data_IF_647012551228
#
_entry.id   IF_647012551228
#
_cell.length_a   1.000
_cell.length_b   1.000
_cell.length_c   1.000
_cell.angle_alpha   90.00
_cell.angle_beta   90.00
_cell.angle_gamma   90.00
#
_symmetry.space_group_name_H-M   'P 1'
#
loop_
_entity.id
_entity.type
_entity.pdbx_description
1 polymer ?
#
# COMPACT_ATOMS: atom_id res chain seq x y z
N UNK A 1 -21.56 16.69 3.66
CA UNK A 1 -20.11 16.56 3.96
C UNK A 1 -19.95 16.74 5.31
N UNK A 2 -19.01 15.94 6.16
CA UNK A 2 -18.44 16.00 7.24
C UNK A 2 -17.48 17.25 7.51
N UNK A 3 -17.13 17.28 8.58
CA UNK A 3 -15.59 18.47 8.74
C UNK A 3 -14.67 17.39 8.30
N UNK A 4 -14.76 16.63 8.21
CA UNK A 4 -13.43 15.68 8.14
C UNK A 4 -13.28 15.16 6.71
N UNK A 5 -14.19 15.46 5.63
CA UNK A 5 -13.70 15.09 4.04
C UNK A 5 -13.26 16.51 3.89
N UNK A 6 -13.45 17.46 4.25
CA UNK A 6 -12.60 19.07 3.94
C UNK A 6 -11.37 18.68 4.47
N UNK A 7 -11.06 18.47 5.76
CA UNK A 7 -9.34 18.00 6.17
C UNK A 7 -9.06 16.98 5.34
N UNK A 8 -9.37 16.16 4.75
CA UNK A 8 -8.91 15.24 3.86
C UNK A 8 -7.92 15.57 2.77
N UNK A 9 -8.99 16.71 2.33
CA UNK A 9 -8.55 17.83 1.43
C UNK A 9 -7.32 18.21 1.59
N UNK A 10 -6.73 18.67 2.23
CA UNK A 10 -5.87 19.71 2.84
C UNK A 10 -4.91 18.71 3.32
N UNK A 11 -5.10 17.63 3.62
CA UNK A 11 -3.70 16.61 3.18
C UNK A 11 -3.16 16.73 2.08
N UNK A 12 -4.02 16.38 1.26
CA UNK A 12 -2.92 16.83 -0.47
C UNK A 12 -2.33 17.53 -0.22
N UNK A 13 -3.02 19.35 -0.09
CA UNK A 13 -2.45 20.07 -0.35
C UNK A 13 -0.88 20.30 1.15
N UNK A 14 -1.04 19.82 1.81
CA UNK A 14 -0.03 19.83 2.58
C UNK A 14 1.05 18.95 2.33
N UNK A 15 0.72 17.63 2.20
CA UNK A 15 2.16 16.99 1.47
C UNK A 15 2.15 17.28 -0.07
N UNK A 16 1.75 18.16 -0.92
CA UNK A 16 2.13 18.58 -1.99
C UNK A 16 3.39 19.38 -1.85
N UNK A 17 3.31 20.31 -0.95
CA UNK A 17 4.04 21.53 -0.28
C UNK A 17 6.01 20.79 -0.51
N UNK A 18 5.94 19.88 0.08
CA UNK A 18 7.18 18.76 0.33
C UNK A 18 7.46 18.19 -0.83
N UNK A 19 6.53 16.99 -1.58
CA UNK A 19 6.77 16.33 -2.20
C UNK A 19 6.10 16.06 -3.42
N UNK A 20 7.08 16.68 -4.43
CA UNK A 20 6.47 16.71 -5.80
C UNK A 20 6.48 15.21 -6.60
N UNK A 21 4.99 15.14 -7.72
CA UNK A 21 4.96 14.55 -8.16
C UNK A 21 4.69 13.35 -7.96
N UNK A 22 4.31 12.94 -6.45
CA UNK A 22 3.71 11.83 -6.07
C UNK A 22 1.80 11.57 -5.75
N UNK A 23 1.75 12.80 -6.18
CA UNK A 23 0.40 12.92 -6.09
C UNK A 23 -0.74 11.42 -5.93
N UNK A 24 -0.66 10.77 -6.88
CA UNK A 24 -0.77 9.09 -7.05
C UNK A 24 -0.33 8.16 -6.02
N UNK A 25 0.57 8.32 -5.44
CA UNK A 25 1.06 7.81 -4.44
C UNK A 25 0.14 8.16 -2.71
N UNK A 26 0.47 9.22 -2.29
CA UNK A 26 -0.37 9.91 -1.88
C UNK A 26 -1.58 9.16 -1.40
N UNK A 27 -2.34 9.42 -2.77
CA UNK A 27 -4.13 9.27 -2.96
C UNK A 27 -3.66 7.56 -2.35
N UNK A 28 -3.49 6.39 -3.02
CA UNK A 28 -2.93 5.28 -2.63
C UNK A 28 -2.45 5.18 -1.28
N UNK A 29 -1.98 6.02 -0.43
CA UNK A 29 -1.42 5.92 0.85
C UNK A 29 -2.85 5.94 1.69
N UNK A 30 -3.05 7.29 1.45
CA UNK A 30 -4.68 7.61 1.78
C UNK A 30 -5.81 6.48 2.11
N UNK A 31 -5.90 6.31 1.06
CA UNK A 31 -6.35 4.93 0.25
C UNK A 31 -6.53 3.60 1.59
N UNK A 32 -4.91 3.00 1.65
CA UNK A 32 -4.26 2.10 2.57
C UNK A 32 -5.21 2.62 4.20
N UNK A 33 -4.91 3.96 4.64
CA UNK A 33 -4.85 4.12 6.23
C UNK A 33 -6.64 4.25 6.01
N UNK A 34 -7.64 4.57 5.24
CA UNK A 34 -9.22 4.27 5.41
C UNK A 34 -9.82 2.85 5.35
N UNK A 35 -8.57 2.43 4.68
CA UNK A 35 -9.25 0.57 4.34
C UNK A 35 -9.03 -0.38 5.43
N UNK A 36 -7.91 -0.07 5.98
CA UNK A 36 -6.77 -0.75 7.12
C UNK A 36 -6.21 -1.53 5.94
N UNK A 37 -5.73 -1.31 4.65
CA UNK A 37 -4.98 -1.79 4.15
C UNK A 37 -3.39 -1.49 3.63
N UNK A 38 -2.58 -2.44 3.70
CA UNK A 38 -0.79 -2.59 3.33
C UNK A 38 -0.47 -2.42 1.99
N UNK A 39 0.52 -1.65 1.62
CA UNK A 39 0.57 -1.13 0.55
C UNK A 39 2.43 -1.97 0.04
N UNK A 40 2.30 -2.03 -0.80
CA UNK A 40 3.40 -2.26 -1.46
C UNK A 40 4.23 -1.20 -2.66
N UNK A 41 5.17 -0.83 -2.36
CA UNK A 41 5.99 0.07 -3.31
C UNK A 41 6.79 -0.87 -4.16
N UNK A 42 6.95 -0.84 -5.44
CA UNK A 42 7.79 -1.03 -6.41
C UNK A 42 8.31 -0.13 -7.03
N UNK A 43 9.84 -0.03 -7.38
CA UNK A 43 10.45 1.35 -8.08
C UNK A 43 12.16 1.04 -7.32
N UNK A 44 12.40 1.87 -8.50
CA UNK A 44 14.37 2.27 -8.25
C UNK A 44 14.30 2.84 -7.45
N UNK A 45 15.85 3.13 -6.62
CA UNK A 45 15.35 3.40 -5.61
C UNK A 45 15.76 5.42 -5.64
N UNK A 46 15.72 6.22 -5.07
CA UNK A 46 15.86 7.53 -5.12
C UNK A 46 14.37 7.92 -5.66
N UNK A 47 13.40 7.56 -5.24
CA UNK A 47 12.41 7.91 -5.78
C UNK A 47 11.38 8.59 -4.55
N UNK A 48 11.82 9.00 -3.52
CA UNK A 48 11.43 10.05 -2.52
C UNK A 48 10.18 9.01 -1.85
N UNK A 49 10.34 7.40 -1.57
CA UNK A 49 9.50 6.91 -0.87
C UNK A 49 9.46 7.11 0.41
N UNK A 50 10.64 7.44 1.31
CA UNK A 50 10.75 7.38 2.62
C UNK A 50 9.97 9.01 2.80
N UNK A 51 10.72 9.79 2.26
CA UNK A 51 10.00 11.12 2.24
C UNK A 51 8.52 11.36 2.39
N UNK A 52 8.07 10.93 1.25
CA UNK A 52 6.48 10.83 1.11
C UNK A 52 5.46 10.26 1.91
N UNK A 53 5.94 9.17 2.60
CA UNK A 53 5.40 8.18 3.69
C UNK A 53 5.80 9.40 5.13
N UNK A 54 7.26 9.36 5.33
CA UNK A 54 7.16 10.30 6.58
C UNK A 54 6.33 11.78 6.82
N UNK A 55 6.35 12.21 5.30
CA UNK A 55 5.98 13.70 5.12
C UNK A 55 4.29 13.31 5.12
N UNK A 56 3.62 12.59 5.35
CA UNK A 56 2.55 11.97 5.22
C UNK A 56 1.78 11.47 6.78
N UNK A 57 2.77 10.86 7.52
CA UNK A 57 2.53 10.52 8.76
C UNK A 57 2.69 11.94 9.45
N UNK A 58 3.32 12.69 9.07
CA UNK A 58 3.91 14.54 9.98
C UNK A 58 2.68 14.74 9.99
N UNK A 59 2.32 15.09 8.64
CA UNK A 59 1.11 15.84 8.16
C UNK A 59 -0.27 15.46 9.23
N UNK A 60 -0.65 14.11 9.39
CA UNK A 60 -2.06 13.35 9.66
C UNK A 60 -1.33 13.52 11.53
N UNK A 61 -0.18 13.60 11.98
CA UNK A 61 0.50 13.41 13.37
C UNK A 61 0.13 11.81 14.18
N UNK A 62 0.74 10.93 13.05
CA UNK A 62 0.77 9.25 13.07
C UNK A 62 1.89 9.27 13.52
N UNK A 63 2.26 8.03 14.57
CA UNK A 63 3.57 7.56 15.10
C UNK A 63 3.94 6.69 13.45
N UNK A 64 5.51 7.12 12.84
CA UNK A 64 6.13 6.72 12.03
C UNK A 64 7.19 6.13 12.54
N UNK A 65 7.76 4.47 11.97
CA UNK A 65 9.29 3.64 12.21
C UNK A 65 9.45 3.67 10.51
N UNK A 66 10.82 3.55 10.22
CA UNK A 66 10.95 3.12 9.17
C UNK A 66 12.10 1.67 9.57
N UNK A 67 11.94 0.53 9.07
CA UNK A 67 12.60 -0.63 9.39
C UNK A 67 13.23 -1.19 8.16
N UNK A 68 14.49 -1.06 7.76
CA UNK A 68 15.32 -1.61 6.83
C UNK A 68 15.75 -3.09 7.00
N UNK A 69 15.37 -3.63 5.93
CA UNK A 69 15.49 -5.07 5.68
C UNK A 69 16.60 -5.12 5.45
N UNK A 70 17.56 -6.60 6.11
CA UNK A 70 18.69 -6.83 5.76
C UNK A 70 18.62 -8.53 6.50
N UNK A 71 19.77 -9.61 5.67
CA UNK A 71 19.70 -10.49 5.72
C UNK A 71 19.87 -11.27 6.87
N UNK A 72 20.24 -9.96 8.61
CA UNK A 72 20.57 -10.32 9.36
C UNK A 72 19.58 -10.10 10.34
N UNK A 73 18.80 -8.75 10.02
CA UNK A 73 17.38 -8.74 10.86
C UNK A 73 16.83 -10.15 10.82
N UNK A 74 16.65 -9.79 12.43
CA UNK A 74 15.84 -10.84 13.03
C UNK A 74 14.59 -10.88 13.21
N UNK A 75 13.36 -11.40 13.79
CA UNK A 75 11.93 -10.93 14.18
C UNK A 75 11.69 -10.31 15.21
N UNK A 76 12.50 -10.35 16.67
CA UNK A 76 12.76 -9.90 17.72
C UNK A 76 12.55 -8.28 17.58
N UNK A 77 13.52 -7.93 16.67
CA UNK A 77 14.07 -6.20 16.39
C UNK A 77 13.10 -5.75 15.66
N UNK A 78 11.92 -6.39 14.96
CA UNK A 78 10.78 -5.67 14.50
C UNK A 78 9.35 -5.55 15.39
N UNK A 79 9.37 -7.15 15.82
CA UNK A 79 7.85 -6.82 16.99
C UNK A 79 8.22 -6.73 18.15
N UNK A 80 10.06 -6.44 18.86
CA UNK A 80 9.97 -6.84 20.32
C UNK A 80 10.53 -7.70 21.08
N UNK A 81 10.85 -7.42 22.03
CA UNK A 81 11.40 -8.55 23.02
C UNK A 81 10.88 -8.23 24.70
N UNK A 82 11.29 -9.61 25.30
CA UNK A 82 10.88 -9.21 26.69
C UNK A 82 12.91 -8.94 27.68
N UNK A 83 12.72 -7.80 28.21
CA UNK A 83 14.30 -7.47 28.34
C UNK A 83 13.96 -7.45 30.28
N UNK A 84 14.90 -8.35 30.78
CA UNK A 84 15.38 -8.64 32.18
C UNK A 84 15.56 -6.99 32.72
N UNK A 85 15.17 -6.10 34.01
CA UNK A 85 15.11 -5.27 34.64
C UNK A 85 15.80 -5.63 35.49
N UNK A 86 17.39 -5.25 35.59
CA UNK A 86 17.80 -6.25 37.08
C UNK A 86 17.43 -5.09 38.29
N UNK A 87 17.08 -3.50 37.93
CA UNK A 87 16.58 -2.93 39.25
C UNK A 87 15.50 -3.62 39.91
N UNK A 88 14.51 -3.63 39.04
CA UNK A 88 13.10 -4.35 39.58
C UNK A 88 13.05 -5.61 39.36
N UNK A 89 13.60 -6.77 39.14
CA UNK A 89 13.59 -8.06 39.25
C UNK A 89 12.47 -8.39 38.45
N UNK A 90 12.39 -7.85 37.23
CA UNK A 90 11.22 -8.27 36.62
C UNK A 90 11.67 -8.31 35.16
N UNK A 91 10.90 -8.85 34.14
CA UNK A 91 10.92 -9.05 32.77
C UNK A 91 10.02 -7.71 32.39
N UNK A 92 10.14 -7.08 31.25
CA UNK A 92 9.46 -6.25 30.71
C UNK A 92 8.88 -6.12 29.42
N UNK A 93 8.03 -6.05 28.36
CA UNK A 93 7.96 -6.26 27.14
C UNK A 93 8.60 -4.63 26.41
N UNK A 94 9.96 -4.91 25.97
CA UNK A 94 10.55 -3.70 25.12
C UNK A 94 9.69 -3.64 23.55
N UNK A 95 8.73 -2.50 23.31
CA UNK A 95 8.18 -2.65 22.33
C UNK A 95 9.33 -2.23 21.02
N UNK A 96 8.73 -3.50 20.01
CA UNK A 96 9.45 -2.83 18.72
C UNK A 96 9.03 -1.72 17.31
N UNK A 97 9.48 -1.59 16.49
CA UNK A 97 8.88 -0.55 15.56
C UNK A 97 7.78 -1.16 14.74
N UNK A 98 7.89 -2.00 15.13
CA UNK A 98 5.84 -2.38 14.22
C UNK A 98 4.65 -2.07 15.44
N UNK A 99 5.34 -1.47 16.51
CA UNK A 99 4.03 -0.25 17.98
C UNK A 99 4.03 0.80 17.48
N UNK A 100 4.24 1.74 16.05
CA UNK A 100 3.71 2.46 15.54
C UNK A 100 2.33 2.15 14.41
N UNK A 101 1.98 3.46 14.18
CA UNK A 101 1.09 4.32 13.58
C UNK A 101 1.21 3.29 11.89
N UNK A 102 2.41 3.90 11.40
CA UNK A 102 2.85 3.62 10.16
C UNK A 102 4.11 3.06 9.97
N UNK A 103 4.30 1.56 9.07
CA UNK A 103 5.66 1.30 9.25
C UNK A 103 6.11 1.28 7.79
N UNK A 104 7.48 1.76 7.51
CA UNK A 104 8.07 1.55 6.31
C UNK A 104 8.74 0.60 6.46
N UNK A 105 8.31 -0.55 5.78
CA UNK A 105 9.18 -1.86 5.93
C UNK A 105 10.26 -1.74 4.15
N UNK A 106 11.23 -1.47 4.70
CA UNK A 106 12.27 -0.47 3.30
C UNK A 106 13.14 -2.19 2.88
N UNK A 107 12.91 -2.32 1.39
CA UNK A 107 13.58 -3.59 0.74
C UNK A 107 13.26 -5.18 1.74
N UNK A 108 12.18 -4.89 1.92
CA UNK A 108 11.48 -6.50 2.29
C UNK A 108 11.94 -7.74 2.26
N UNK A 109 12.24 -7.63 0.18
CA UNK A 109 12.63 -8.95 0.12
C UNK A 109 14.30 -9.15 0.04
N UNK A 110 15.10 -8.26 0.99
CA UNK A 110 16.46 -8.14 1.84
C UNK A 110 16.55 -9.23 3.10
N UNK A 111 15.32 -9.48 3.56
CA UNK A 111 15.12 -9.64 4.98
C UNK A 111 14.52 -11.35 4.60
N UNK A 112 15.74 -12.62 5.68
CA UNK A 112 14.81 -14.23 5.79
C UNK A 112 13.35 -13.84 6.04
N UNK A 113 12.85 -14.91 5.26
CA UNK A 113 11.53 -15.37 5.25
C UNK A 113 10.63 -15.53 6.53
N UNK A 114 11.77 -15.76 7.70
CA UNK A 114 10.98 -15.70 8.92
C UNK A 114 10.83 -14.10 9.46
N UNK A 115 11.59 -13.07 9.22
CA UNK A 115 11.18 -11.71 9.26
C UNK A 115 10.28 -11.51 8.79
N UNK A 116 10.57 -12.04 7.10
CA UNK A 116 9.24 -11.68 6.23
C UNK A 116 7.98 -11.28 6.93
N UNK A 117 7.65 -13.46 7.41
CA UNK A 117 6.16 -13.84 8.05
C UNK A 117 6.55 -12.83 9.28
N UNK A 118 6.62 -12.44 10.68
CA UNK A 118 6.75 -11.78 11.42
C UNK A 118 5.44 -10.76 10.83
N UNK A 119 6.53 -9.90 10.16
CA UNK A 119 5.59 -8.55 9.70
C UNK A 119 4.24 -9.11 9.28
N UNK A 120 4.42 -9.73 8.10
CA UNK A 120 2.47 -10.26 7.48
C UNK A 120 1.94 -10.85 8.37
N UNK A 121 2.14 -11.40 9.56
CA UNK A 121 1.17 -12.10 10.72
C UNK A 121 1.08 -10.51 11.54
N UNK A 122 1.87 -9.72 11.72
CA UNK A 122 1.51 -8.73 12.41
C UNK A 122 0.36 -7.59 11.46
N UNK A 123 0.32 -7.53 10.20
CA UNK A 123 -0.43 -7.16 9.25
C UNK A 123 -2.03 -7.61 8.93
N UNK A 124 -1.72 -8.99 9.10
CA UNK A 124 -2.89 -9.52 9.46
C UNK A 124 -3.82 -9.61 10.32
N UNK A 125 -3.36 -9.84 11.71
CA UNK A 125 -3.91 -9.85 12.91
C UNK A 125 -4.04 -8.63 14.05
N UNK A 126 -3.46 -7.56 13.39
CA UNK A 126 -3.41 -6.37 13.73
C UNK A 126 -3.04 -6.25 15.47
N UNK A 127 -1.83 -7.47 15.75
CA UNK A 127 -1.43 -7.93 17.10
C UNK A 127 0.52 -8.56 16.92
N UNK A 128 0.60 -8.55 17.78
CA UNK A 128 2.18 -9.26 18.07
C UNK A 128 2.05 -10.46 18.56
N UNK A 129 2.28 -11.57 18.93
CA UNK A 129 2.63 -12.56 20.52
C UNK A 129 4.03 -12.58 20.33
N UNK A 130 4.58 -12.59 21.33
CA UNK A 130 6.10 -12.69 21.75
C UNK A 130 6.10 -13.51 23.31
N UNK A 131 6.59 -14.81 23.49
CA UNK A 131 6.91 -16.16 24.25
C UNK A 131 5.56 -16.03 24.75
N UNK A 132 4.40 -15.97 23.98
CA UNK A 132 3.03 -16.34 24.58
C UNK A 132 2.50 -15.31 24.88
N UNK A 133 2.72 -14.31 25.38
CA UNK A 133 2.28 -12.83 25.15
C UNK A 133 1.60 -12.52 23.82
N UNK A 134 0.62 -11.61 23.88
CA UNK A 134 -0.25 -11.15 22.57
C UNK A 134 -0.43 -9.78 22.93
N UNK A 135 0.26 -8.51 22.34
CA UNK A 135 0.13 -7.25 22.27
C UNK A 135 -0.38 -6.57 21.28
N UNK A 136 -1.88 -6.07 21.17
CA UNK A 136 -2.27 -5.63 20.43
C UNK A 136 -1.13 -4.04 19.46
N UNK A 137 -1.59 -3.97 18.27
CA UNK A 137 -0.81 -3.05 17.53
C UNK A 137 -1.76 -1.82 17.47
N UNK A 138 -1.09 -0.35 17.57
CA UNK A 138 -2.17 0.40 17.73
C UNK A 138 -3.02 0.80 16.11
N UNK A 139 -3.73 1.65 16.45
CA UNK A 139 -5.08 2.65 15.27
C UNK A 139 -4.79 3.48 14.73
N UNK A 140 -4.76 4.02 14.29
CA UNK A 140 -4.68 2.69 12.61
C UNK A 140 -3.13 2.60 12.67
N UNK A 141 -3.06 0.97 11.95
CA UNK A 141 -1.59 0.46 11.82
C UNK A 141 -1.33 0.63 10.06
N UNK A 142 -0.80 0.98 9.45
CA UNK A 142 -0.39 0.62 8.30
C UNK A 142 0.78 0.16 7.88
N UNK A 143 1.58 -1.36 7.61
CA UNK A 143 2.45 -1.52 6.49
C UNK A 143 2.41 -0.58 5.21
N UNK A 144 3.57 0.01 4.81
CA UNK A 144 3.72 -0.07 3.43
C UNK A 144 5.59 -0.54 3.35
N UNK A 145 5.40 -1.64 2.68
CA UNK A 145 6.68 -2.46 1.95
C UNK A 145 6.79 -1.47 1.07
N UNK A 146 8.44 -1.98 1.01
CA UNK A 146 9.00 -1.65 -0.47
C UNK A 146 9.49 -2.84 -0.99
N UNK A 147 9.54 -2.75 -3.13
CA UNK A 147 11.00 -3.84 -3.10
C UNK A 147 11.77 -2.90 -4.02
N UNK A 148 12.77 -3.55 -4.19
CA UNK A 148 13.45 -2.92 -5.84
C UNK A 148 13.73 -4.30 -6.65
N UNK A 149 12.90 -3.89 -7.71
CA UNK A 149 12.94 -4.72 -8.62
C UNK A 149 14.08 -5.32 -9.58
N UNK A 150 14.86 -4.41 -9.26
CA UNK A 150 16.40 -4.83 -9.91
C UNK A 150 17.36 -5.43 -8.93
N UNK A 151 17.00 -5.40 -8.16
CA UNK A 151 18.21 -6.54 -7.24
C UNK A 151 17.35 -7.86 -7.00
N UNK A 152 18.06 -8.73 -7.84
CA UNK A 152 18.16 -10.16 -7.61
C UNK A 152 18.59 -10.91 -6.61
N UNK A 153 19.77 -10.56 -6.73
CA UNK A 153 21.22 -11.47 -5.72
C UNK A 153 21.04 -11.12 -4.65
N UNK A 154 21.08 -12.24 -3.38
CA UNK A 154 20.68 -12.19 -2.24
C UNK A 154 20.13 -11.93 -1.72
N UNK A 155 17.97 -11.59 -2.50
CA UNK A 155 16.86 -11.55 -2.07
C UNK A 155 16.42 -12.77 -2.05
N UNK A 156 15.18 -12.24 -1.22
CA UNK A 156 14.24 -13.57 -1.00
C UNK A 156 12.61 -12.83 -1.72
N UNK A 157 12.29 -13.54 -2.28
CA UNK A 157 10.81 -12.52 -3.17
C UNK A 157 9.99 -13.04 -2.02
N UNK A 158 8.61 -12.30 -1.92
CA UNK A 158 7.77 -12.68 -1.09
C UNK A 158 6.81 -13.81 -2.43
N UNK A 159 6.57 -14.71 -1.79
CA UNK A 159 5.32 -16.25 -2.32
C UNK A 159 4.57 -15.35 -2.30
N UNK A 160 3.38 -15.66 -3.74
CA UNK A 160 2.10 -15.09 -4.17
C UNK A 160 1.04 -14.93 -2.57
N UNK A 161 0.98 -16.04 -2.19
CA UNK A 161 0.21 -15.92 -0.77
C UNK A 161 0.29 -14.83 -0.24
N UNK A 162 1.40 -14.50 0.14
CA UNK A 162 1.70 -13.43 0.86
C UNK A 162 1.48 -11.92 -0.23
N UNK A 163 1.90 -11.87 -1.16
CA UNK A 163 1.52 -10.61 -1.96
C UNK A 163 0.16 -10.55 -1.99
N UNK A 164 -0.82 -11.39 -1.71
CA UNK A 164 -2.35 -11.19 -1.33
C UNK A 164 -2.92 -10.32 -0.18
N UNK A 165 -1.88 -10.21 0.71
CA UNK A 165 -1.94 -9.40 1.95
C UNK A 165 -1.79 -8.27 1.60
N UNK A 166 -0.94 -7.71 0.45
CA UNK A 166 -1.57 -6.31 0.16
C UNK A 166 -2.01 -5.63 -0.46
N UNK A 167 -3.03 -4.54 -0.37
CA UNK A 167 -4.36 -4.14 -0.58
C UNK A 167 -3.95 -3.75 -2.16
N UNK A 168 -2.65 -2.57 -2.08
CA UNK A 168 -2.63 -2.37 -3.45
C UNK A 168 -0.67 -2.86 -3.74
N UNK A 169 -0.55 -2.83 -4.89
CA UNK A 169 0.76 -2.75 -5.59
C UNK A 169 1.13 -1.18 -6.56
N UNK A 170 2.08 -0.68 -5.75
CA UNK A 170 2.10 0.66 -6.90
C UNK A 170 3.25 0.78 -7.69
N UNK A 171 3.21 0.38 -8.48
CA UNK A 171 4.51 0.74 -9.60
C UNK A 171 5.22 2.40 -9.73
N UNK A 172 6.30 2.45 -9.23
CA UNK A 172 6.60 3.80 -9.22
C UNK A 172 7.95 3.89 -10.67
N UNK A 173 7.32 5.06 -11.60
CA UNK A 173 7.90 4.94 -12.40
C UNK A 173 9.24 6.43 -12.41
N UNK A 174 10.11 6.95 -13.02
CA UNK A 174 10.81 7.81 -12.96
C UNK A 174 9.95 8.84 -13.30
N UNK A 175 10.10 10.28 -12.75
CA UNK A 175 9.74 11.43 -12.91
C UNK A 175 10.01 12.04 -13.67
N UNK A 176 9.04 13.01 -14.63
CA UNK A 176 9.18 13.10 -16.37
C UNK A 176 10.00 14.67 -15.93
N UNK A 177 10.58 15.25 -17.28
CA UNK A 177 11.29 16.26 -16.99
C UNK A 177 10.74 17.53 -16.25
N UNK A 178 9.05 17.99 -16.04
CA UNK A 178 8.57 19.09 -15.72
C UNK A 178 8.50 18.50 -13.95
N UNK A 179 8.14 17.27 -13.18
CA UNK A 179 8.20 16.60 -12.05
C UNK A 179 10.10 16.81 -11.61
N UNK A 180 10.76 16.69 -12.32
CA UNK A 180 12.15 16.82 -11.82
C UNK A 180 12.91 18.03 -12.16
N UNK A 181 12.18 18.89 -12.44
CA UNK A 181 12.54 20.53 -12.38
C UNK A 181 11.54 20.71 -11.30
N UNK A 182 10.40 20.64 -10.87
CA UNK A 182 10.13 21.21 -9.63
C UNK A 182 10.76 20.46 -8.40
N UNK A 183 10.76 19.19 -8.45
CA UNK A 183 11.86 18.65 -7.45
C UNK A 183 13.09 19.20 -7.21
N UNK A 184 13.47 20.40 -8.27
CA UNK A 184 15.37 20.86 -7.76
C UNK A 184 14.58 21.93 -7.18
N UNK A 185 13.24 22.50 -7.65
CA UNK A 185 13.21 24.14 -7.07
C UNK A 185 12.83 23.88 -5.67
N UNK A 186 11.84 23.03 -5.68
CA UNK A 186 11.62 22.62 -4.22
C UNK A 186 12.76 22.01 -3.13
N UNK A 187 13.62 21.48 -3.79
CA UNK A 187 14.85 21.09 -3.25
C UNK A 187 15.93 22.26 -2.68
N UNK A 188 15.91 23.75 -3.50
CA UNK A 188 16.40 24.90 -3.46
C UNK A 188 15.89 25.64 -2.55
N UNK A 189 13.90 25.83 -2.35
CA UNK A 189 13.59 26.50 -1.00
C UNK A 189 14.00 25.61 0.00
N UNK A 190 13.54 24.84 0.33
CA UNK A 190 13.81 23.78 1.36
C UNK A 190 15.12 23.81 2.21
N UNK A 191 16.48 23.83 0.89
CA UNK A 191 17.75 24.47 1.83
C UNK A 191 17.76 25.62 2.35
N UNK A 192 17.03 26.77 2.25
CA UNK A 192 16.55 27.80 2.91
C UNK A 192 16.01 27.73 4.23
N UNK A 193 15.15 26.16 4.39
CA UNK A 193 14.40 26.22 5.38
C UNK A 193 12.66 26.84 5.71
N UNK A 194 12.29 26.83 4.15
CA UNK A 194 11.36 27.55 3.98
C UNK A 194 10.29 26.63 4.16
N UNK A 195 10.42 25.39 3.58
CA UNK A 195 9.50 24.61 3.17
C UNK A 195 8.51 24.45 4.98
N UNK A 196 7.87 24.78 5.20
CA UNK A 196 6.70 24.37 6.25
C UNK A 196 5.37 23.51 5.58
N UNK A 197 5.09 22.94 6.94
CA UNK A 197 3.51 22.17 6.71
C UNK A 197 2.82 22.48 7.56
N UNK A 198 1.41 22.37 7.87
CA UNK A 198 0.48 22.12 8.89
C UNK A 198 0.22 21.13 9.12
N UNK A 199 0.12 20.35 9.92
CA UNK A 199 -0.32 19.09 10.78
C UNK A 199 -1.94 19.10 10.59
N UNK A 200 -3.16 18.65 10.50
CA UNK A 200 -4.03 17.98 10.41
C UNK A 200 -4.77 16.66 11.40
N UNK A 201 -5.21 17.43 12.24
CA UNK A 201 -5.57 16.27 13.84
C UNK A 201 -6.90 15.81 13.06
N UNK A 202 -7.07 14.52 12.76
CA UNK A 202 -8.02 13.89 11.53
C UNK A 202 -7.46 12.62 12.20
N UNK A 203 -9.50 12.29 13.46
CA UNK A 203 -9.32 10.70 13.54
C UNK A 203 -9.79 9.93 12.49
N UNK A 204 -8.24 8.84 12.17
CA UNK A 204 -8.53 8.17 10.94
C UNK A 204 -9.93 7.08 11.24
N UNK A 205 -9.91 6.64 12.54
CA UNK A 205 -10.66 5.72 12.74
C UNK A 205 -12.21 5.89 12.38
N UNK A 206 -12.71 7.08 13.24
CA UNK A 206 -13.85 7.50 12.78
C UNK A 206 -13.72 7.56 11.33
N UNK A 207 -13.30 8.75 10.33
CA UNK A 207 -13.43 9.06 9.17
C UNK A 207 -13.79 7.31 8.59
N UNK A 208 -12.79 6.30 8.70
CA UNK A 208 -13.32 5.23 8.36
C UNK A 208 -14.73 4.43 8.45
N UNK A 209 -15.00 4.57 9.64
CA UNK A 209 -16.21 3.97 9.97
C UNK A 209 -17.46 5.38 9.07
N UNK A 210 -16.92 6.30 9.21
CA UNK A 210 -18.08 7.27 8.14
C UNK A 210 -18.08 6.90 7.07
N UNK A 211 -16.70 6.73 6.56
CA UNK A 211 -16.78 5.75 4.74
C UNK A 211 -17.04 5.00 4.77
N UNK A 212 -17.05 3.54 5.31
CA UNK A 212 -17.66 2.85 5.90
C UNK A 212 -19.63 2.71 5.61
N UNK A 213 -19.88 3.83 6.57
CA UNK A 213 -21.28 3.31 6.63
C UNK A 213 -22.72 4.36 5.54
N UNK A 214 -21.40 5.80 5.11
CA UNK A 214 -22.15 6.44 4.49
C UNK A 214 -21.79 6.18 3.17
N UNK A 215 -21.03 5.25 2.25
CA UNK A 215 -20.32 5.75 0.99
C UNK A 215 -21.36 4.69 0.50
N UNK A 216 -22.01 4.34 -0.32
CA UNK A 216 -23.07 3.29 -0.77
C UNK A 216 -22.29 2.68 -2.01
N UNK A 217 -22.81 1.51 -2.55
CA UNK A 217 -22.30 0.40 -3.43
C UNK A 217 -23.37 0.12 -3.48
N UNK A 218 -23.90 0.22 -5.06
CA UNK A 218 -25.27 -0.21 -5.60
C UNK A 218 -24.77 -2.18 -5.99
N UNK A 219 -25.84 -2.69 -5.91
CA UNK A 219 -25.56 -4.12 -6.22
C UNK A 219 -24.71 -4.75 -7.64
N UNK A 220 -25.44 -3.83 -8.97
CA UNK A 220 -25.08 -3.71 -10.26
C UNK A 220 -23.39 -3.34 -10.00
N UNK A 221 -22.87 -2.65 -9.18
CA UNK A 221 -21.25 -2.15 -9.03
C UNK A 221 -20.36 -3.37 -8.27
N UNK A 222 -21.38 -3.92 -7.52
CA UNK A 222 -20.63 -5.74 -7.14
C UNK A 222 -20.61 -6.51 -7.99
N UNK A 223 -21.98 -6.38 -8.69
CA UNK A 223 -21.50 -7.75 -9.50
C UNK A 223 -20.53 -7.19 -10.63
N UNK A 224 -20.24 -6.10 -11.10
CA UNK A 224 -19.84 -5.71 -12.30
C UNK A 224 -18.09 -6.08 -11.46
N UNK A 225 -17.89 -5.64 -10.55
CA UNK A 225 -16.58 -6.15 -9.98
C UNK A 225 -15.95 -7.58 -9.69
N UNK A 226 -17.35 -8.62 -9.20
CA UNK A 226 -17.28 -9.96 -8.91
C UNK A 226 -17.59 -10.30 -11.04
N UNK A 227 -17.79 -9.80 -11.99
CA UNK A 227 -17.77 -10.59 -13.07
C UNK A 227 -16.16 -9.98 -13.95
N UNK A 228 -16.02 -9.01 -13.75
CA UNK A 228 -14.25 -8.72 -13.99
C UNK A 228 -13.98 -9.84 -13.43
N UNK A 229 -13.68 -9.89 -11.87
CA UNK A 229 -12.77 -10.74 -10.58
C UNK A 229 -12.94 -12.27 -11.72
N UNK A 230 -14.15 -12.90 -11.92
CA UNK A 230 -14.13 -14.14 -13.09
C UNK A 230 -13.78 -14.16 -13.85
N UNK A 231 -14.00 -13.33 -14.81
CA UNK A 231 -13.00 -13.18 -16.33
C UNK A 231 -11.61 -12.96 -15.90
N UNK A 232 -11.37 -12.85 -14.87
CA UNK A 232 -9.55 -13.53 -14.69
C UNK A 232 -9.29 -14.97 -14.25
N UNK A 233 -10.34 -15.47 -13.99
CA UNK A 233 -10.31 -17.04 -13.12
C UNK A 233 -10.62 -17.63 -13.88
N UNK A 234 -11.23 -17.29 -15.41
CA UNK A 234 -10.99 -18.22 -16.67
C UNK A 234 -9.76 -18.84 -17.08
N UNK A 235 -9.79 -20.23 -16.79
CA UNK A 235 -8.57 -21.13 -17.98
C UNK A 235 -8.51 -20.25 -19.49
N UNK A 236 -7.38 -19.50 -19.28
CA UNK A 236 -6.72 -19.75 -20.58
C UNK A 236 -5.02 -19.49 -20.90
N UNK A 237 -4.90 -19.39 -21.77
CA UNK A 237 -3.07 -19.58 -21.95
C UNK A 237 -2.28 -18.60 -21.70
N UNK A 238 -2.84 -17.44 -21.16
CA UNK A 238 -2.24 -16.18 -20.19
C UNK A 238 -2.41 -16.17 -19.45
N UNK A 239 -3.26 -16.67 -18.44
CA UNK A 239 -3.39 -16.82 -17.04
C UNK A 239 -3.33 -18.49 -16.12
N UNK A 240 -2.45 -18.38 -15.53
CA UNK A 240 -2.54 -19.67 -14.32
C UNK A 240 -3.26 -19.32 -13.15
N UNK A 241 -2.81 -18.53 -12.82
CA UNK A 241 -4.22 -18.09 -11.34
C UNK A 241 -4.36 -16.73 -11.51
N UNK A 242 -5.96 -16.40 -11.57
CA UNK A 242 -6.98 -15.51 -11.09
C UNK A 242 -6.89 -14.82 -10.10
N UNK A 243 -7.61 -13.87 -9.84
CA UNK A 243 -7.21 -13.10 -8.53
C UNK A 243 -8.60 -13.63 -7.78
N UNK A 244 -7.53 -13.68 -6.19
CA UNK A 244 -8.82 -14.36 -4.83
C UNK A 244 -9.82 -13.46 -4.74
N UNK A 245 -10.81 -14.09 -3.86
CA UNK A 245 -11.78 -13.31 -3.28
C UNK A 245 -11.37 -12.12 -2.55
N UNK A 246 -10.18 -12.32 -1.86
CA UNK A 246 -9.64 -10.74 -1.26
C UNK A 246 -9.30 -9.34 -2.22
N UNK A 247 -9.25 -9.96 -3.25
CA UNK A 247 -9.44 -8.88 -4.11
C UNK A 247 -10.67 -8.31 -4.21
N UNK A 248 -11.74 -9.20 -4.38
CA UNK A 248 -13.07 -8.19 -4.84
C UNK A 248 -13.17 -7.70 -3.78
N UNK A 249 -12.88 -8.10 -2.21
CA UNK A 249 -13.43 -7.13 -0.94
C UNK A 249 -11.64 -5.96 -1.10
N UNK A 250 -10.57 -5.98 -1.18
CA UNK A 250 -10.04 -5.13 -1.18
C UNK A 250 -10.21 -3.38 -2.36
N UNK A 251 -10.95 -4.40 -3.55
CA UNK A 251 -11.22 -3.57 -4.89
C UNK A 251 -12.37 -2.74 -3.91
N UNK A 252 -13.61 -3.19 -3.78
CA UNK A 252 -14.79 -2.71 -3.32
C UNK A 252 -14.37 -1.62 -2.19
N UNK A 253 -13.72 -1.77 -0.96
CA UNK A 253 -13.44 -1.48 -0.01
C UNK A 253 -12.65 0.30 -0.86
N UNK A 254 -11.54 0.03 -1.22
CA UNK A 254 -10.45 0.72 -2.23
C UNK A 254 -11.74 1.97 -2.73
N UNK A 255 -12.53 1.21 -3.31
CA UNK A 255 -13.68 1.96 -4.45
C UNK A 255 -14.64 3.55 -3.48
N UNK A 256 -15.44 2.30 -2.12
CA UNK A 256 -15.89 3.72 -1.46
C UNK A 256 -14.94 4.61 -1.07
N UNK A 257 -13.71 4.75 -0.61
CA UNK A 257 -12.99 4.89 -0.17
C UNK A 257 -12.40 6.50 -1.27
N UNK A 258 -12.37 6.07 -2.44
CA UNK A 258 -12.28 6.55 -3.39
C UNK A 258 -13.23 7.45 -4.32
N UNK A 259 -14.55 6.80 -3.72
CA UNK A 259 -15.41 7.83 -3.81
C UNK A 259 -16.12 8.88 -3.10
N UNK A 260 -15.29 8.89 -1.85
CA UNK A 260 -15.26 9.48 -0.49
C UNK A 260 -14.12 10.75 -0.47
N UNK A 261 -12.86 10.07 -0.80
CA UNK A 261 -12.05 11.44 -1.57
C UNK A 261 -12.19 11.83 -3.02
N UNK A 262 -13.12 11.73 -3.75
CA UNK A 262 -13.62 12.65 -4.63
C UNK A 262 -15.05 13.10 -4.39
N UNK A 263 -15.59 13.46 -2.74
CA UNK A 263 -16.68 13.95 -2.35
C UNK A 263 -18.21 13.81 -2.96
N UNK A 264 -17.63 12.25 -3.34
CA UNK A 264 -19.08 11.49 -3.44
C UNK A 264 -19.46 10.65 -2.43
N UNK A 265 -20.59 9.93 -2.14
CA UNK A 265 -21.51 9.55 -1.57
C UNK A 265 -21.65 8.03 -2.17
N UNK A 266 -21.85 7.97 -3.29
CA UNK A 266 -21.20 6.35 -3.97
C UNK A 266 -20.67 6.05 -4.53
N UNK A 267 -20.22 4.91 -5.10
CA UNK A 267 -18.99 4.03 -5.72
C UNK A 267 -19.66 4.06 -7.19
N UNK A 268 -18.63 4.26 -8.78
CA UNK A 268 -19.24 4.42 -9.65
C UNK A 268 -18.52 3.50 -10.46
N UNK A 269 -18.60 2.79 -11.87
CA UNK A 269 -17.97 1.69 -12.46
C UNK A 269 -16.21 2.93 -12.68
N UNK A 270 -16.24 3.79 -12.74
CA UNK A 270 -15.39 4.55 -13.30
C UNK A 270 -13.94 4.51 -11.84
N UNK A 271 -14.19 4.35 -10.69
CA UNK A 271 -14.15 3.89 -9.52
C UNK A 271 -13.02 2.86 -9.22
N UNK A 272 -13.84 1.51 -10.02
CA UNK A 272 -13.36 0.46 -9.92
C UNK A 272 -12.53 0.03 -11.08
N UNK A 273 -12.75 0.81 -12.82
CA UNK A 273 -11.51 0.60 -13.42
C UNK A 273 -10.21 1.24 -13.23
N UNK A 274 -10.22 2.50 -12.63
CA UNK A 274 -9.39 3.05 -11.80
C UNK A 274 -8.04 2.53 -10.63
N UNK A 275 -8.89 1.87 -10.28
CA UNK A 275 -8.09 1.17 -9.21
C UNK A 275 -7.55 -0.17 -9.34
N UNK A 276 -7.88 -0.78 -10.59
CA UNK A 276 -7.94 -2.28 -11.03
C UNK A 276 -6.77 -2.71 -11.07
N UNK A 277 -6.21 -1.99 -11.34
CA UNK A 277 -4.18 -2.57 -12.07
C UNK A 277 -3.90 -2.26 -10.72
N UNK A 278 -3.73 -1.13 -10.09
CA UNK A 278 -3.63 -1.58 -8.20
C UNK A 278 -3.64 -2.57 -7.51
N UNK A 279 -4.76 -3.23 -7.62
CA UNK A 279 -5.42 -4.29 -7.08
C UNK A 279 -4.37 -5.90 -7.51
N UNK A 280 -4.65 -5.77 -9.14
CA UNK A 280 -4.98 -7.06 -9.74
C UNK A 280 -3.24 -7.12 -10.09
N UNK A 281 -2.67 -6.33 -10.07
CA UNK A 281 -0.93 -6.60 -10.98
C UNK A 281 -0.47 -7.07 -10.37
N UNK A 282 -0.42 -7.55 -8.52
CA UNK A 282 0.58 -8.59 -7.68
C UNK A 282 -0.06 -9.63 -7.86
N UNK A 283 -1.58 -10.36 -8.27
CA UNK A 283 -2.39 -11.45 -7.88
C UNK A 283 -2.99 -11.91 -8.76
N UNK A 284 -2.79 -11.47 -9.96
CA UNK A 284 -2.60 -12.20 -11.56
C UNK A 284 -0.71 -12.94 -11.50
N UNK A 285 -1.12 -14.59 -11.85
CA UNK A 285 -0.36 -15.16 -12.07
C UNK A 285 -0.25 -15.72 -13.97
N UNK A 286 0.62 -15.40 -14.28
CA UNK A 286 0.63 -15.12 -15.82
C UNK A 286 1.41 -16.79 -15.85
N UNK A 287 0.84 -17.26 -17.35
CA UNK A 287 1.57 -18.18 -17.46
C UNK A 287 2.95 -18.29 -17.79
N UNK A 288 4.16 -19.54 -17.73
CA UNK A 288 4.99 -18.70 -18.22
C UNK A 288 5.57 -18.74 -19.44
N UNK A 289 4.67 -19.66 -20.06
CA UNK A 289 4.69 -19.92 -22.14
C UNK A 289 4.26 -18.45 -22.14
N UNK A 290 2.84 -17.84 -22.15
CA UNK A 290 2.93 -16.14 -22.32
C UNK A 290 4.07 -15.22 -21.90
N UNK A 291 4.52 -15.43 -20.78
CA UNK A 291 5.63 -14.60 -20.82
C UNK A 291 6.37 -14.60 -21.31
N UNK A 292 7.03 -16.12 -21.79
CA UNK A 292 8.18 -16.08 -22.76
C UNK A 292 8.08 -15.17 -23.77
N UNK A 293 6.49 -15.59 -25.00
CA UNK A 293 6.14 -15.05 -25.94
C UNK A 293 5.94 -13.62 -25.93
N UNK A 294 5.97 -12.44 -25.11
CA UNK A 294 5.15 -11.65 -24.51
C UNK A 294 5.81 -10.76 -23.84
N UNK A 295 7.17 -11.51 -23.73
CA UNK A 295 8.27 -10.27 -22.28
C UNK A 295 8.67 -9.50 -23.40
N UNK A 296 8.61 -7.97 -22.74
CA UNK A 296 9.23 -6.93 -23.07
C UNK A 296 10.96 -6.99 -22.65
N UNK A 297 11.86 -7.13 -23.72
CA UNK A 297 13.13 -6.67 -23.18
C UNK A 297 13.47 -5.46 -22.00
N UNK A 298 12.87 -4.29 -22.34
CA UNK A 298 13.01 -3.29 -21.66
C UNK A 298 12.51 -3.38 -20.31
N UNK A 299 11.14 -4.18 -20.01
CA UNK A 299 10.29 -4.63 -18.61
C UNK A 299 11.42 -5.59 -17.62
N UNK A 300 11.90 -4.82 -16.36
CA UNK A 300 11.81 -5.71 -15.39
C UNK A 300 11.06 -6.66 -14.79
N UNK A 301 9.41 -6.05 -15.35
CA UNK A 301 8.61 -7.14 -14.96
C UNK A 301 7.37 -6.99 -15.46
N UNK A 302 6.77 -7.95 -16.35
CA UNK A 302 6.07 -8.30 -17.30
C UNK A 302 4.64 -7.07 -17.03
N UNK A 303 4.71 -5.88 -16.55
CA UNK A 303 3.61 -5.26 -16.33
C UNK A 303 2.57 -4.56 -17.43
N UNK A 304 3.46 -4.44 -18.62
CA UNK A 304 2.65 -3.95 -19.65
C UNK A 304 1.48 -5.54 -19.92
N UNK A 305 2.44 -6.74 -19.58
CA UNK A 305 1.55 -8.01 -19.98
C UNK A 305 0.27 -8.29 -19.35
N UNK A 306 0.69 -7.82 -18.28
CA UNK A 306 -0.30 -7.78 -16.59
C UNK A 306 -1.50 -7.14 -17.12
N UNK A 307 -1.62 -5.28 -17.42
CA UNK A 307 -1.61 -4.58 -17.52
C UNK A 307 -3.08 -4.86 -18.98
N UNK A 308 -2.38 -5.41 -20.09
CA UNK A 308 -3.24 -5.77 -21.41
C UNK A 308 -4.21 -7.34 -20.74
N UNK A 309 -3.73 -8.19 -20.07
CA UNK A 309 -5.19 -8.54 -19.35
C UNK A 309 -6.01 -8.68 -18.50
N UNK A 310 -5.59 -7.07 -17.76
CA UNK A 310 -6.73 -6.88 -16.96
C UNK A 310 -7.41 -6.12 -17.76
N UNK A 311 -6.82 -5.24 -18.67
CA UNK A 311 -8.00 -4.29 -20.02
C UNK A 311 -8.85 -5.74 -20.74
N UNK A 312 -8.22 -6.45 -20.91
CA UNK A 312 -9.09 -7.52 -21.59
C UNK A 312 -10.01 -7.86 -21.02
N UNK A 313 -10.07 -8.25 -19.37
CA UNK A 313 -10.98 -8.63 -18.37
C UNK A 313 -12.39 -7.43 -18.41
N UNK A 314 -11.77 -6.61 -18.34
CA UNK A 314 -12.65 -4.99 -17.71
C UNK A 314 -13.51 -5.33 -19.27
N UNK A 315 -12.96 -4.96 -20.64
CA UNK A 315 -13.58 -5.18 -21.89
C UNK A 315 -14.44 -6.28 -22.03
N UNK A 316 -14.14 -7.14 -21.31
CA UNK A 316 -15.12 -8.37 -21.56
C UNK A 316 -16.69 -8.40 -20.77
N UNK A 317 -16.69 -7.20 -19.40
CA UNK A 317 -17.69 -6.84 -19.16
C UNK A 317 -18.65 -5.53 -19.28
N UNK A 318 -19.44 -5.50 -19.18
CA UNK A 318 -20.55 -4.41 -19.53
C UNK A 318 -20.44 -3.81 -18.54
N UNK A 319 -20.07 -2.25 -17.72
CA UNK A 319 -20.38 -1.34 -16.71
C UNK A 319 -21.62 -1.49 -17.00
N UNK A 320 -21.91 -1.37 -15.20
CA UNK A 320 -23.85 -0.73 -15.20
C UNK A 320 -24.04 0.56 -15.63
N UNK A 321 -24.90 0.59 -16.22
CA UNK A 321 -25.43 2.35 -16.51
C UNK A 321 -25.71 2.79 -15.13
#
# INVERSE_FOLDING_TARGET
MSKNYNKIQNVFEEVGKIVVGQNNMVRRLMMGLFTQGHILLEGVPGLAKTLTVNTLANVLKLDFKRIQFTPDLMPSDITGTFVFNVKEQEFFFRKGPLFSNIVLADEINRGIPKTQSALLEAMQEYQVTVEGQTEKLLQPFMVIATQNPLEMRGTYPLPEAQLDRFMFRIIMGLPDKTEELEVLNTYEKDSEGNLEFSTINTDIVAARDEIKSKITISKEIKEYIISIMNATRKETEEINLGASPRASLHLMRACKVNAALDGRDYVTPDDVKLLLFSVLNHRLILNPDYLLRNTNPSEVFNYSAIKEIIDKAVNSVNPPR
#
